data_IF_472181662442
#
_entry.id   IF_472181662442
#
_cell.length_a   1.000
_cell.length_b   1.000
_cell.length_c   1.000
_cell.angle_alpha   90.00
_cell.angle_beta   90.00
_cell.angle_gamma   90.00
#
_symmetry.space_group_name_H-M   'P 1'
#
loop_
_entity.id
_entity.type
_entity.pdbx_description
1 polymer ?
#
# COMPACT_ATOMS: atom_id res chain seq x y z
N UNK A 1 -14.69 -23.25 -9.07
CA UNK A 1 -14.03 -23.27 -9.95
C UNK A 1 -13.12 -24.51 -9.78
N UNK A 2 -12.73 -25.18 -10.74
CA UNK A 2 -11.88 -26.37 -10.56
C UNK A 2 -10.20 -26.06 -10.25
N UNK A 3 -9.62 -26.66 -9.34
CA UNK A 3 -8.21 -26.51 -9.08
C UNK A 3 -7.62 -26.50 -10.21
N UNK A 4 -6.19 -25.95 -10.30
CA UNK A 4 -5.35 -26.08 -11.51
C UNK A 4 -3.93 -26.11 -10.87
N UNK A 5 -3.34 -27.39 -10.14
CA UNK A 5 -2.81 -27.52 -9.73
C UNK A 5 -1.39 -27.94 -9.95
N UNK A 6 -1.14 -27.99 -11.93
CA UNK A 6 -0.55 -28.18 -12.32
C UNK A 6 -0.08 -27.22 -13.65
N UNK A 7 -0.59 -25.72 -12.65
CA UNK A 7 -0.85 -24.07 -13.59
C UNK A 7 -0.75 -24.55 -15.23
N UNK A 8 -1.76 -25.42 -15.74
CA UNK A 8 -1.72 -25.55 -17.07
C UNK A 8 -2.83 -24.47 -17.69
N UNK A 9 -3.68 -23.57 -17.31
CA UNK A 9 -4.21 -22.17 -17.52
C UNK A 9 -3.56 -21.41 -17.33
N UNK A 10 -3.30 -20.10 -17.75
CA UNK A 10 -2.71 -18.60 -17.96
C UNK A 10 -3.05 -18.17 -16.35
N UNK A 11 -4.43 -18.09 -15.74
CA UNK A 11 -5.04 -17.55 -15.06
C UNK A 11 -6.38 -18.03 -14.66
N UNK A 12 -6.89 -17.84 -13.21
CA UNK A 12 -8.32 -18.59 -12.89
C UNK A 12 -9.04 -17.53 -12.70
N UNK A 13 -9.07 -16.42 -12.81
CA UNK A 13 -10.11 -14.96 -13.12
C UNK A 13 -9.51 -13.72 -13.88
N UNK A 14 -9.90 -13.09 -14.63
CA UNK A 14 -9.90 -12.09 -15.28
C UNK A 14 -10.25 -11.15 -14.55
N UNK A 15 -10.33 -9.56 -14.29
CA UNK A 15 -10.86 -8.03 -13.75
C UNK A 15 -10.50 -7.41 -14.77
N UNK A 16 -11.22 -6.83 -15.88
CA UNK A 16 -11.27 -5.72 -16.50
C UNK A 16 -11.65 -4.14 -16.36
N UNK A 17 -11.94 -3.36 -15.96
CA UNK A 17 -11.95 -1.94 -15.35
C UNK A 17 -11.44 -0.74 -16.41
N UNK A 18 -12.68 0.13 -16.48
CA UNK A 18 -12.01 1.11 -17.86
C UNK A 18 -12.74 2.11 -17.38
N UNK A 19 -12.28 3.29 -16.45
CA UNK A 19 -13.02 4.53 -16.13
C UNK A 19 -12.37 5.65 -17.00
N UNK A 20 -12.90 6.01 -17.42
CA UNK A 20 -13.49 7.10 -18.99
C UNK A 20 -12.72 8.11 -18.05
N UNK A 21 -12.49 8.88 -18.77
CA UNK A 21 -11.23 10.35 -18.53
C UNK A 21 -12.91 11.42 -18.23
N UNK A 22 -14.03 11.19 -18.34
CA UNK A 22 -15.20 12.69 -18.13
C UNK A 22 -15.27 11.78 -16.73
N UNK A 23 -15.11 10.87 -16.03
CA UNK A 23 -15.40 10.83 -14.67
C UNK A 23 -13.81 10.75 -14.08
N UNK A 24 -13.99 11.37 -12.33
CA UNK A 24 -12.89 10.96 -11.54
C UNK A 24 -12.88 9.62 -10.62
N UNK A 25 -12.31 9.43 -10.03
CA UNK A 25 -12.57 8.11 -9.20
C UNK A 25 -12.28 8.39 -7.60
N UNK A 26 -12.66 7.92 -6.68
CA UNK A 26 -11.92 8.41 -5.54
C UNK A 26 -11.92 6.59 -4.79
N UNK A 27 -11.10 6.28 -4.05
CA UNK A 27 -10.50 4.95 -3.13
C UNK A 27 -9.91 5.44 -2.04
N UNK A 28 -10.84 4.81 -1.14
CA UNK A 28 -10.23 4.84 0.64
C UNK A 28 -10.06 3.38 0.34
N UNK A 29 -8.39 3.74 0.94
CA UNK A 29 -7.83 2.04 1.51
C UNK A 29 -8.00 1.62 2.76
N UNK A 30 -9.17 0.71 2.97
CA UNK A 30 -9.86 0.04 4.16
C UNK A 30 -9.26 -1.59 4.14
N UNK A 31 -7.91 -1.78 3.60
CA UNK A 31 -7.71 -3.35 3.71
C UNK A 31 -7.44 -4.12 4.70
N UNK A 32 -6.72 -3.57 5.92
CA UNK A 32 -6.51 -4.24 6.79
C UNK A 32 -8.22 -3.92 7.55
N UNK A 33 -9.10 -3.09 7.23
CA UNK A 33 -10.55 -3.38 8.14
C UNK A 33 -10.68 -4.56 7.38
N UNK A 34 -11.05 -4.68 5.77
CA UNK A 34 -12.02 -5.63 5.60
C UNK A 34 -11.18 -7.42 6.19
N UNK A 35 -9.35 -7.21 5.98
CA UNK A 35 -8.88 -8.35 6.37
C UNK A 35 -9.43 -8.88 7.76
N UNK A 36 -9.26 -8.16 8.57
CA UNK A 36 -9.82 -8.26 10.06
C UNK A 36 -11.53 -8.33 10.73
N UNK A 37 -12.00 -7.81 9.45
CA UNK A 37 -13.74 -8.04 9.30
C UNK A 37 -13.80 -9.58 8.62
N UNK A 38 -12.83 -9.98 8.11
CA UNK A 38 -12.67 -11.63 7.22
C UNK A 38 -12.80 -12.61 8.15
N UNK A 39 -11.86 -12.21 8.83
CA UNK A 39 -10.86 -13.43 10.02
C UNK A 39 -11.97 -13.26 10.92
N UNK A 40 -12.50 -12.03 11.37
CA UNK A 40 -13.54 -12.60 12.28
C UNK A 40 -14.30 -13.43 12.37
N UNK A 41 -15.30 -13.63 10.87
CA UNK A 41 -16.11 -14.64 10.37
C UNK A 41 -15.40 -15.65 10.12
N UNK A 42 -14.43 -15.90 9.51
CA UNK A 42 -13.71 -17.45 9.87
C UNK A 42 -13.38 -17.75 11.01
N UNK A 43 -12.90 -17.02 12.14
CA UNK A 43 -12.98 -17.68 13.31
C UNK A 43 -14.22 -17.81 14.22
N UNK A 44 -14.97 -17.03 13.59
CA UNK A 44 -16.43 -17.64 14.09
C UNK A 44 -17.49 -18.86 13.41
N UNK A 45 -16.78 -18.64 12.55
CA UNK A 45 -17.19 -20.29 11.42
C UNK A 45 -16.54 -21.50 12.11
N UNK A 46 -15.64 -21.44 12.48
CA UNK A 46 -14.72 -22.34 13.08
C UNK A 46 -15.22 -22.68 14.40
N UNK A 47 -15.32 -21.50 15.07
CA UNK A 47 -15.66 -21.92 16.35
C UNK A 47 -17.79 -22.57 16.64
N UNK A 48 -18.62 -22.44 15.34
CA UNK A 48 -19.61 -23.11 15.20
C UNK A 48 -19.98 -24.69 14.86
N UNK A 49 -18.93 -24.58 13.93
CA UNK A 49 -18.27 -26.22 13.60
C UNK A 49 -17.76 -27.01 14.33
N UNK A 50 -17.05 -26.44 15.46
CA UNK A 50 -16.81 -26.68 17.04
C UNK A 50 -17.63 -27.18 17.51
N UNK A 51 -18.76 -26.42 17.75
CA UNK A 51 -19.91 -26.51 18.82
C UNK A 51 -20.42 -27.83 17.71
N UNK A 52 -20.70 -27.70 16.70
CA UNK A 52 -21.45 -28.26 16.26
C UNK A 52 -21.45 -29.58 15.70
N UNK A 53 -19.80 -30.05 16.28
CA UNK A 53 -19.40 -31.03 16.11
C UNK A 53 -19.18 -31.84 15.05
N UNK A 54 -19.05 -30.65 13.66
CA UNK A 54 -18.60 -31.18 12.13
C UNK A 54 -17.43 -31.00 11.97
N UNK A 55 -17.05 -32.14 11.67
CA UNK A 55 -15.43 -32.42 11.24
C UNK A 55 -15.47 -32.33 9.90
N UNK A 56 -15.97 -30.93 9.59
CA UNK A 56 -15.55 -30.44 8.16
C UNK A 56 -13.92 -29.76 8.15
N UNK A 57 -13.18 -30.28 8.28
CA UNK A 57 -11.51 -29.39 8.31
C UNK A 57 -11.77 -28.56 7.16
N UNK A 58 -11.95 -26.75 7.14
CA UNK A 58 -11.47 -26.04 6.51
C UNK A 58 -9.97 -26.31 5.66
N UNK A 59 -9.03 -26.95 6.83
CA UNK A 59 -7.49 -27.06 6.55
C UNK A 59 -7.02 -27.78 5.38
N UNK A 60 -7.87 -28.34 5.10
CA UNK A 60 -7.55 -29.59 3.90
C UNK A 60 -7.37 -28.68 2.20
N UNK A 61 -7.30 -27.70 2.13
CA UNK A 61 -7.01 -26.74 1.41
C UNK A 61 -5.17 -26.10 0.89
N UNK A 62 -4.80 -26.11 2.42
CA UNK A 62 -3.99 -25.30 2.20
C UNK A 62 -2.55 -25.42 1.59
N UNK A 63 -2.37 -26.78 0.88
CA UNK A 63 -1.24 -26.70 -0.22
C UNK A 63 -1.71 -26.43 -1.44
N UNK A 64 -2.15 -25.91 -1.96
CA UNK A 64 -2.73 -25.09 -3.15
C UNK A 64 -2.41 -23.42 -3.21
N UNK A 65 -1.83 -23.10 -4.57
CA UNK A 65 -1.73 -22.06 -4.83
C UNK A 65 -2.97 -20.98 -4.74
N UNK A 66 -2.36 -19.72 -4.66
CA UNK A 66 -3.63 -18.64 -4.46
C UNK A 66 -4.15 -18.60 -5.66
N UNK A 67 -5.65 -18.02 -5.70
CA UNK A 67 -6.39 -17.76 -6.99
C UNK A 67 -5.27 -17.04 -7.88
N UNK A 68 -5.37 -16.92 -9.13
CA UNK A 68 -4.55 -16.30 -10.26
C UNK A 68 -5.22 -15.35 -11.02
N UNK A 69 -5.44 -13.97 -10.05
CA UNK A 69 -6.31 -12.99 -10.64
C UNK A 69 -6.08 -11.93 -11.62
N UNK A 70 -5.69 -12.44 -13.02
CA UNK A 70 -5.93 -11.20 -14.18
C UNK A 70 -6.56 -10.04 -13.83
N UNK A 71 -5.57 -8.88 -14.21
CA UNK A 71 -5.75 -7.54 -13.65
C UNK A 71 -5.20 -6.63 -15.06
N UNK A 72 -6.69 -5.67 -15.36
CA UNK A 72 -6.29 -4.75 -16.76
C UNK A 72 -7.09 -3.99 -15.73
N UNK A 73 -6.55 -2.42 -15.16
CA UNK A 73 -7.73 -1.36 -14.94
C UNK A 73 -7.05 -0.30 -15.17
N UNK A 74 -7.66 0.55 -15.87
CA UNK A 74 -7.43 1.77 -16.51
C UNK A 74 -8.10 2.99 -16.49
N UNK A 75 -7.81 3.98 -15.25
CA UNK A 75 -8.53 5.13 -14.76
C UNK A 75 -7.86 6.21 -15.76
N UNK A 76 -8.55 6.16 -16.70
CA UNK A 76 -8.41 7.88 -17.37
C UNK A 76 -8.92 9.24 -17.38
N UNK A 77 -9.35 9.19 -15.96
CA UNK A 77 -9.29 10.44 -15.12
C UNK A 77 -8.77 10.81 -13.86
N UNK A 78 -9.25 11.98 -13.52
CA UNK A 78 -8.29 12.52 -11.98
C UNK A 78 -8.87 10.62 -10.98
N UNK A 79 -8.10 10.43 -10.31
CA UNK A 79 -8.34 9.56 -8.91
C UNK A 79 -7.59 9.82 -7.80
N UNK A 80 -8.27 10.05 -6.87
CA UNK A 80 -8.24 10.62 -5.09
C UNK A 80 -7.69 8.96 -4.72
N UNK A 81 -6.62 8.81 -4.09
CA UNK A 81 -6.69 7.65 -3.51
C UNK A 81 -6.17 8.34 -1.32
N UNK A 82 -7.10 7.91 -0.54
CA UNK A 82 -7.12 8.21 0.32
C UNK A 82 -6.38 7.08 1.29
N UNK A 83 -5.29 7.49 1.89
CA UNK A 83 -4.63 6.03 2.59
C UNK A 83 -4.75 6.63 4.35
N UNK A 84 -5.74 6.18 4.99
CA UNK A 84 -6.31 6.72 6.79
C UNK A 84 -5.12 6.15 7.52
N UNK A 85 -4.98 6.86 8.20
CA UNK A 85 -3.56 6.17 9.10
C UNK A 85 -4.24 5.29 10.17
N UNK A 86 -5.58 5.17 10.71
CA UNK A 86 -5.70 4.49 11.31
C UNK A 86 -7.80 4.09 11.80
N UNK A 87 -8.51 3.52 11.97
CA UNK A 87 -10.12 3.92 12.30
C UNK A 87 -9.91 4.90 13.07
N UNK A 88 -9.52 5.23 14.53
CA UNK A 88 -9.46 6.47 15.37
C UNK A 88 -9.11 7.37 14.96
N UNK A 89 -7.77 7.54 13.63
CA UNK A 89 -7.29 9.18 13.32
C UNK A 89 -8.74 9.92 12.26
N UNK A 90 -8.02 10.69 12.69
CA UNK A 90 -9.24 11.31 11.08
C UNK A 90 -7.42 12.30 10.02
N UNK A 91 -6.39 11.98 10.62
CA UNK A 91 -5.14 11.81 9.33
C UNK A 91 -5.50 10.71 8.56
N UNK A 92 -5.17 11.18 7.29
CA UNK A 92 -4.80 10.50 6.29
C UNK A 92 -3.44 11.15 5.22
N UNK A 93 -2.84 10.13 4.23
CA UNK A 93 -2.21 10.88 3.38
C UNK A 93 -3.07 10.30 2.03
N UNK A 94 -3.07 11.27 1.51
CA UNK A 94 -4.09 11.91 0.06
C UNK A 94 -2.60 11.52 -1.08
N UNK A 95 -3.31 10.66 -2.45
CA UNK A 95 -2.35 10.57 -3.37
C UNK A 95 -3.29 10.97 -4.37
N UNK A 96 -3.02 12.19 -5.08
CA UNK A 96 -3.98 12.61 -6.18
C UNK A 96 -3.24 12.53 -7.39
N UNK A 97 -3.84 11.95 -8.61
CA UNK A 97 -2.94 11.39 -9.56
C UNK A 97 -4.20 11.90 -10.76
N UNK A 98 -3.61 12.21 -12.18
CA UNK A 98 -4.48 12.08 -13.22
C UNK A 98 -4.83 10.98 -13.74
N UNK A 99 -4.51 9.90 -13.73
CA UNK A 99 -4.57 8.48 -13.81
C UNK A 99 -3.96 7.46 -13.56
N UNK A 100 -4.60 6.44 -13.46
CA UNK A 100 -3.70 4.98 -13.30
C UNK A 100 -3.89 4.04 -14.22
N UNK A 101 -2.84 2.91 -14.59
CA UNK A 101 -3.01 2.44 -14.95
C UNK A 101 -2.62 0.94 -13.81
N UNK A 102 -3.38 -0.29 -13.89
CA UNK A 102 -2.99 -1.27 -13.27
C UNK A 102 -2.98 -2.77 -13.89
N UNK A 103 -1.98 -2.71 -14.29
CA UNK A 103 -1.31 -4.59 -14.88
C UNK A 103 -0.82 -5.80 -14.07
N UNK A 104 -1.34 -6.80 -13.91
CA UNK A 104 0.03 -7.65 -13.64
C UNK A 104 0.36 -8.67 -14.76
N UNK A 105 1.42 -9.44 -14.14
CA UNK A 105 1.82 -10.84 -15.18
C UNK A 105 1.71 -12.01 -13.63
N UNK A 106 1.98 -13.22 -14.19
CA UNK A 106 2.45 -14.13 -13.23
C UNK A 106 3.98 -15.06 -13.78
N UNK A 107 5.14 -14.79 -13.11
CA UNK A 107 6.25 -15.06 -12.93
C UNK A 107 6.65 -15.83 -11.53
N UNK A 108 7.66 -16.95 -12.14
CA UNK A 108 8.22 -17.50 -11.05
C UNK A 108 9.37 -16.47 -10.63
N UNK A 109 9.78 -17.02 -9.25
CA UNK A 109 10.56 -15.94 -8.17
C UNK A 109 12.04 -15.82 -9.46
N UNK A 110 12.97 -16.58 -9.51
CA UNK A 110 14.23 -17.12 -9.75
C UNK A 110 14.13 -16.26 -11.51
N UNK A 111 12.93 -15.46 -12.09
CA UNK A 111 13.49 -14.74 -13.09
C UNK A 111 12.88 -13.21 -12.97
N UNK A 112 12.73 -12.87 -11.50
CA UNK A 112 12.74 -10.89 -11.50
C UNK A 112 13.72 -11.19 -10.73
N UNK A 113 14.57 -10.07 -11.86
CA UNK A 113 15.86 -9.55 -10.93
C UNK A 113 15.54 -8.70 -10.03
N UNK A 114 14.59 -8.11 -9.82
CA UNK A 114 14.19 -6.85 -8.57
C UNK A 114 14.53 -7.74 -7.46
N UNK A 115 14.36 -9.07 -6.93
CA UNK A 115 14.24 -9.93 -5.92
C UNK A 115 16.13 -9.88 -5.47
N UNK A 116 17.10 -9.77 -6.67
CA UNK A 116 18.11 -10.60 -6.18
C UNK A 116 18.80 -8.51 -5.90
N UNK A 117 17.88 -7.46 -6.84
CA UNK A 117 18.60 -5.78 -6.88
C UNK A 117 17.95 -5.35 -5.46
N UNK A 118 16.86 -5.65 -4.68
CA UNK A 118 16.03 -4.74 -3.89
C UNK A 118 15.52 -5.44 -2.92
N UNK A 119 15.34 -6.90 -3.17
CA UNK A 119 14.86 -7.66 -1.84
C UNK A 119 15.92 -7.80 -0.66
N UNK A 120 15.61 -7.18 0.47
CA UNK A 120 16.37 -7.23 1.62
C UNK A 120 16.76 -8.45 2.33
N UNK A 121 15.76 -9.65 2.50
CA UNK A 121 15.81 -10.41 2.81
C UNK A 121 16.46 -11.62 1.61
N UNK A 122 17.49 -11.95 1.07
CA UNK A 122 17.77 -13.05 -0.13
C UNK A 122 17.04 -14.43 0.20
N UNK A 123 15.83 -14.68 0.18
CA UNK A 123 15.00 -15.34 0.02
C UNK A 123 15.60 -16.89 0.20
N UNK A 124 16.35 -17.15 -0.60
CA UNK A 124 17.61 -18.41 -0.77
C UNK A 124 17.73 -19.41 0.43
N UNK A 125 16.74 -19.38 1.19
CA UNK A 125 17.54 -20.42 2.61
C UNK A 125 16.73 -21.48 3.88
N UNK A 126 15.61 -21.63 2.78
CA UNK A 126 15.14 -22.37 3.09
C UNK A 126 14.36 -23.56 2.47
N UNK A 127 14.30 -23.30 1.25
CA UNK A 127 13.94 -24.60 0.19
C UNK A 127 14.79 -24.32 -1.11
N UNK A 128 14.22 -25.34 -2.26
CA UNK A 128 14.96 -25.33 -3.56
C UNK A 128 13.89 -24.69 -4.18
N UNK A 129 12.50 -24.23 -3.35
CA UNK A 129 11.10 -24.14 -4.26
C UNK A 129 11.17 -22.59 -5.35
N UNK A 130 10.12 -22.79 -6.27
CA UNK A 130 10.52 -21.57 -7.21
C UNK A 130 9.65 -21.20 -6.94
N UNK A 131 8.96 -19.98 -6.10
CA UNK A 131 7.99 -19.55 -6.11
C UNK A 131 7.19 -19.41 -7.26
N UNK A 132 6.07 -19.03 -7.69
CA UNK A 132 4.91 -17.96 -8.42
C UNK A 132 4.55 -16.91 -7.87
N UNK A 133 4.81 -15.88 -8.42
CA UNK A 133 4.91 -14.76 -8.08
C UNK A 133 3.43 -13.97 -8.81
N UNK A 134 3.01 -12.97 -8.20
CA UNK A 134 1.93 -11.89 -8.99
C UNK A 134 2.25 -10.77 -9.06
N UNK A 135 3.18 -10.21 -10.28
CA UNK A 135 3.75 -9.07 -10.41
C UNK A 135 2.81 -8.38 -11.20
N UNK A 136 2.69 -6.89 -10.17
CA UNK A 136 1.96 -6.03 -10.28
C UNK A 136 2.31 -5.01 -10.83
N UNK A 137 1.86 -4.20 -11.77
CA UNK A 137 2.48 -2.93 -12.23
C UNK A 137 1.30 -1.92 -12.14
N UNK A 138 1.54 -0.55 -11.03
CA UNK A 138 0.47 0.34 -11.17
C UNK A 138 1.49 1.19 -11.01
N UNK A 139 1.16 2.27 -12.30
CA UNK A 139 1.33 3.52 -12.83
C UNK A 139 0.19 4.77 -12.45
N UNK A 140 1.50 5.73 -12.16
CA UNK A 140 0.72 7.00 -11.21
C UNK A 140 0.83 7.96 -12.18
N UNK A 141 -0.04 8.90 -12.79
CA UNK A 141 0.09 9.70 -13.90
C UNK A 141 0.26 11.15 -13.08
N UNK A 142 1.14 11.76 -13.08
CA UNK A 142 1.33 13.14 -12.57
C UNK A 142 0.73 13.24 -11.02
N UNK A 143 1.35 12.74 -10.76
CA UNK A 143 0.56 12.34 -9.22
C UNK A 143 1.45 12.76 -8.02
N UNK A 144 0.98 13.41 -7.16
CA UNK A 144 0.84 14.44 -5.91
C UNK A 144 0.64 13.72 -4.43
N UNK A 145 1.42 14.02 -3.39
CA UNK A 145 1.12 13.73 -2.06
C UNK A 145 0.56 14.75 -1.01
N UNK A 146 -0.24 14.40 -0.23
CA UNK A 146 -0.73 15.52 0.73
C UNK A 146 -1.19 14.91 2.22
N UNK A 147 -0.77 15.66 2.82
CA UNK A 147 -1.27 15.34 4.46
C UNK A 147 -2.86 15.52 4.16
N UNK A 148 -3.49 14.74 4.76
CA UNK A 148 -5.43 14.67 4.75
C UNK A 148 -5.90 14.20 5.92
N UNK A 149 -6.81 15.33 5.86
CA UNK A 149 -8.18 15.03 7.10
C UNK A 149 -9.33 14.43 6.95
N UNK A 150 -9.89 13.16 7.74
CA UNK A 150 -11.43 13.06 7.26
C UNK A 150 -11.87 13.76 8.18
N UNK A 151 -13.29 14.46 7.50
CA UNK A 151 -13.74 15.57 8.27
C UNK A 151 -15.35 14.50 8.07
N UNK A 152 -16.35 14.71 9.45
CA UNK A 152 -17.69 13.96 9.25
C UNK A 152 -18.26 15.69 8.73
N UNK A 153 -19.67 15.13 7.56
CA UNK A 153 -20.27 16.01 6.88
C UNK A 153 -21.12 16.54 8.18
N UNK A 154 -21.34 17.99 8.62
CA UNK A 154 -22.65 18.40 9.39
C UNK A 154 -23.83 17.59 8.76
N UNK A 155 -24.63 17.16 10.13
CA UNK A 155 -26.41 16.87 9.55
C UNK A 155 -26.73 17.60 9.11
N UNK A 156 -27.33 17.40 7.85
CA UNK A 156 -28.57 17.31 7.19
C UNK A 156 -28.00 18.07 6.01
N UNK A 157 -26.30 19.03 5.90
CA UNK A 157 -25.55 19.54 4.63
C UNK A 157 -25.31 18.04 4.13
N UNK A 158 -25.17 18.11 2.63
CA UNK A 158 -24.34 17.50 1.62
C UNK A 158 -22.83 18.36 1.35
N UNK A 159 -22.64 19.12 1.92
CA UNK A 159 -21.51 20.53 1.69
C UNK A 159 -21.11 20.86 3.37
N UNK A 160 -19.74 20.47 3.69
CA UNK A 160 -18.97 20.82 4.42
C UNK A 160 -19.04 22.67 4.91
N UNK A 161 -19.66 22.87 6.65
CA UNK A 161 -19.89 23.88 6.74
C UNK A 161 -18.62 24.09 7.71
N UNK A 162 -17.47 24.83 7.61
CA UNK A 162 -16.35 24.96 8.30
C UNK A 162 -16.76 25.61 9.66
N UNK A 163 -17.68 25.65 10.53
CA UNK A 163 -18.02 26.06 12.10
C UNK A 163 -16.88 25.58 12.94
N UNK A 164 -16.32 24.41 13.21
CA UNK A 164 -15.66 23.78 13.87
C UNK A 164 -13.99 23.12 13.58
N UNK A 165 -13.82 24.21 12.86
CA UNK A 165 -11.83 23.97 12.97
C UNK A 165 -11.35 23.86 14.08
N UNK A 166 -10.86 22.74 14.77
CA UNK A 166 -9.64 23.26 15.65
C UNK A 166 -8.97 24.09 15.17
N UNK A 167 -8.41 25.39 16.04
CA UNK A 167 -7.46 26.29 16.08
C UNK A 167 -6.49 27.03 14.84
N UNK A 168 -6.43 25.87 14.19
CA UNK A 168 -5.02 25.69 13.20
C UNK A 168 -5.10 26.53 12.14
N UNK A 169 -6.57 26.74 11.71
CA UNK A 169 -6.64 26.88 9.80
C UNK A 169 -6.87 28.42 8.91
N UNK A 170 -5.40 28.59 9.24
CA UNK A 170 -5.01 29.98 8.75
C UNK A 170 -5.33 29.61 6.89
N UNK A 171 -6.14 28.86 6.34
CA UNK A 171 -6.69 29.41 5.13
C UNK A 171 -5.49 28.31 4.34
N UNK A 172 -4.66 27.17 4.93
CA UNK A 172 -3.34 26.35 3.82
C UNK A 172 -4.20 25.54 3.60
N UNK A 173 -5.66 25.13 4.04
CA UNK A 173 -5.77 23.67 3.41
C UNK A 173 -7.23 23.82 2.53
N UNK A 174 -7.32 22.63 1.13
CA UNK A 174 -8.19 22.44 0.85
C UNK A 174 -9.44 21.12 0.87
N UNK A 175 -11.03 21.56 0.24
CA UNK A 175 -11.67 20.32 0.43
C UNK A 175 -11.28 19.57 -0.73
N UNK A 176 -11.34 18.04 -0.40
CA UNK A 176 -11.18 17.10 -1.84
C UNK A 176 -12.52 16.69 -2.26
N UNK A 177 -13.18 16.78 -3.45
CA UNK A 177 -14.45 16.46 -3.72
C UNK A 177 -14.37 15.19 -3.89
N UNK A 178 -15.71 15.28 -3.25
CA UNK A 178 -15.91 13.41 -2.86
C UNK A 178 -17.82 13.17 -2.91
N UNK A 179 -17.98 12.07 -3.11
CA UNK A 179 -19.60 12.03 -3.28
C UNK A 179 -19.73 11.32 -2.03
N UNK A 180 -19.21 10.99 -0.97
CA UNK A 180 -19.88 10.28 0.28
C UNK A 180 -20.47 11.47 1.20
N UNK A 181 -21.79 11.11 1.67
CA UNK A 181 -22.60 11.43 2.26
C UNK A 181 -22.16 11.89 4.07
N UNK A 182 -20.89 11.12 4.46
CA UNK A 182 -21.07 10.97 6.02
C UNK A 182 -19.74 11.92 6.50
N UNK A 183 -18.89 11.76 5.37
CA UNK A 183 -17.38 12.15 5.72
C UNK A 183 -16.83 12.57 4.23
N UNK A 184 -15.97 13.29 4.58
CA UNK A 184 -14.97 13.57 3.37
C UNK A 184 -13.49 13.79 3.76
N UNK A 185 -12.97 14.54 3.03
CA UNK A 185 -11.15 14.84 3.53
C UNK A 185 -11.25 16.50 2.81
N UNK A 186 -9.69 17.05 4.06
CA UNK A 186 -9.34 17.96 3.28
C UNK A 186 -8.06 17.66 3.56
N UNK A 187 -6.99 18.76 2.56
CA UNK A 187 -5.80 18.36 2.23
C UNK A 187 -4.78 19.26 2.52
N UNK A 188 -3.89 19.51 2.81
CA UNK A 188 -3.01 20.68 2.80
C UNK A 188 -2.64 21.05 0.81
N UNK A 189 -2.47 22.39 1.19
CA UNK A 189 -2.37 22.69 -0.39
C UNK A 189 -0.54 22.49 -1.10
N UNK A 190 0.17 22.68 -0.14
CA UNK A 190 1.66 21.64 -0.54
C UNK A 190 1.33 20.25 -0.51
N UNK A 191 2.53 20.48 -1.57
CA UNK A 191 2.38 18.76 -2.12
C UNK A 191 4.28 18.32 -1.21
N UNK A 192 3.93 17.27 -0.42
CA UNK A 192 4.17 17.12 0.85
C UNK A 192 5.56 16.25 0.61
N UNK A 193 5.63 15.22 -0.65
CA UNK A 193 6.62 14.16 -0.96
C UNK A 193 7.45 14.97 -2.10
N UNK A 194 6.77 15.64 -3.18
CA UNK A 194 7.55 16.01 -4.51
C UNK A 194 7.40 17.23 -4.48
N UNK A 195 8.44 17.73 -4.93
CA UNK A 195 9.05 19.46 -5.49
C UNK A 195 7.64 19.60 -6.80
N UNK A 196 7.51 18.66 -7.17
CA UNK A 196 6.43 19.17 -7.99
C UNK A 196 5.55 17.54 -8.31
N UNK A 197 4.57 17.57 -8.94
CA UNK A 197 3.64 16.70 -9.68
C UNK A 197 4.66 15.47 -10.90
N UNK A 198 4.51 14.31 -10.21
CA UNK A 198 5.56 13.26 -10.97
C UNK A 198 4.51 12.02 -11.48
N UNK A 199 5.07 11.26 -12.57
CA UNK A 199 4.79 9.83 -12.95
C UNK A 199 5.61 9.18 -11.76
N UNK A 200 4.62 8.53 -11.45
CA UNK A 200 4.88 7.02 -10.08
C UNK A 200 4.60 6.23 -10.65
N UNK A 201 5.62 5.02 -10.43
CA UNK A 201 5.87 3.46 -10.56
C UNK A 201 5.82 2.83 -9.88
N UNK A 202 5.14 2.07 -9.42
CA UNK A 202 5.13 0.92 -8.32
C UNK A 202 5.05 -0.70 -8.67
N UNK A 203 6.09 -1.02 -8.20
CA UNK A 203 6.19 -2.75 -8.67
C UNK A 203 5.67 -2.99 -7.60
N UNK A 204 4.53 -4.20 -7.31
CA UNK A 204 4.03 -4.79 -6.22
C UNK A 204 4.39 -6.07 -6.92
N UNK A 205 5.21 -7.29 -5.64
CA UNK A 205 5.31 -8.49 -5.99
C UNK A 205 4.51 -9.48 -4.74
N UNK A 206 3.34 -10.15 -5.23
CA UNK A 206 2.74 -11.01 -3.92
C UNK A 206 3.40 -12.65 -4.06
N UNK A 207 3.52 -13.12 -3.12
CA UNK A 207 3.63 -14.71 -3.36
C UNK A 207 2.82 -15.20 -3.31
N UNK A 208 1.80 -16.03 -4.83
CA UNK A 208 0.89 -16.76 -4.86
C UNK A 208 1.10 -18.23 -4.08
N UNK A 209 2.35 -18.31 -3.57
CA UNK A 209 2.60 -19.87 -3.48
C UNK A 209 3.06 -19.65 -1.33
N UNK A 210 2.49 -18.95 -1.09
CA UNK A 210 2.70 -18.32 0.43
C UNK A 210 2.75 -20.14 1.04
N UNK A 211 1.55 -20.57 0.72
CA UNK A 211 1.33 -21.42 1.70
C UNK A 211 2.00 -22.96 0.93
N UNK A 212 2.68 -22.90 -0.04
CA UNK A 212 3.36 -24.21 -0.63
C UNK A 212 5.08 -23.70 0.04
N UNK A 213 5.51 -22.52 0.02
CA UNK A 213 7.09 -22.29 0.17
C UNK A 213 7.14 -20.32 0.61
N UNK A 214 8.04 -20.30 1.59
CA UNK A 214 8.11 -18.78 2.14
C UNK A 214 9.60 -18.29 1.27
N UNK A 215 10.21 -19.22 0.19
CA UNK A 215 11.43 -18.89 -0.44
C UNK A 215 11.06 -17.42 -1.35
N UNK A 216 10.19 -16.87 -1.19
CA UNK A 216 9.84 -15.44 -2.09
C UNK A 216 9.14 -14.48 -0.64
N UNK A 217 9.20 -13.56 -1.10
CA UNK A 217 8.54 -12.25 0.01
C UNK A 217 7.03 -12.51 -0.21
N UNK A 218 6.16 -12.52 0.65
CA UNK A 218 4.78 -12.52 0.97
C UNK A 218 3.79 -11.71 0.01
N UNK A 219 4.78 -10.69 0.31
CA UNK A 219 4.46 -9.17 -0.64
C UNK A 219 5.91 -8.36 -0.14
N UNK A 220 5.96 -7.74 -1.69
CA UNK A 220 7.04 -6.63 -1.97
C UNK A 220 6.17 -5.23 -2.66
N UNK A 221 6.95 -4.31 -2.19
CA UNK A 221 6.68 -2.72 -3.14
C UNK A 221 7.79 -2.36 -3.37
N UNK A 222 8.01 -2.07 -4.52
CA UNK A 222 9.11 -0.60 -5.17
C UNK A 222 8.47 0.16 -5.80
N UNK A 223 8.72 1.00 -5.33
CA UNK A 223 8.37 2.59 -5.95
C UNK A 223 9.77 2.66 -6.67
N UNK A 224 9.54 3.61 -7.64
CA UNK A 224 10.79 3.61 -8.75
C UNK A 224 10.54 5.51 -8.86
N UNK A 225 10.95 6.67 -8.09
CA UNK A 225 10.64 7.92 -8.52
C UNK A 225 11.86 8.20 -9.40
N UNK A 226 11.55 8.79 -10.57
CA UNK A 226 12.65 9.35 -11.32
C UNK A 226 12.86 10.90 -11.11
N UNK A 227 14.16 10.96 -11.06
CA UNK A 227 14.27 12.71 -11.02
C UNK A 227 13.79 13.19 -10.13
N UNK A 228 13.19 12.67 -8.75
CA UNK A 228 12.78 13.14 -7.66
C UNK A 228 13.68 13.72 -6.53
N UNK A 229 12.88 14.95 -5.59
CA UNK A 229 13.17 15.82 -5.21
C UNK A 229 12.60 15.57 -3.84
N UNK A 230 12.71 14.69 -2.65
CA UNK A 230 11.88 14.70 -1.49
C UNK A 230 11.99 15.68 -0.62
N UNK A 231 10.79 16.57 -0.39
CA UNK A 231 10.55 17.22 1.00
C UNK A 231 9.97 17.05 2.18
N UNK A 232 10.46 15.96 2.81
CA UNK A 232 9.39 15.09 3.75
C UNK A 232 9.69 15.94 5.27
N UNK A 233 8.59 16.35 5.46
CA UNK A 233 8.76 17.45 6.92
C UNK A 233 8.68 15.90 7.87
N UNK A 234 9.02 16.36 9.39
CA UNK A 234 9.17 15.09 10.45
C UNK A 234 7.74 14.96 10.64
N UNK A 235 6.87 15.38 10.63
CA UNK A 235 5.64 15.08 11.15
C UNK A 235 4.86 14.43 9.85
N UNK A 236 4.94 14.61 8.54
CA UNK A 236 4.68 13.50 7.47
C UNK A 236 5.42 12.84 7.17
N UNK A 237 6.59 12.12 7.81
CA UNK A 237 7.77 11.33 7.76
C UNK A 237 6.81 10.21 8.95
N UNK A 238 6.56 11.08 9.58
CA UNK A 238 5.69 9.68 10.64
C UNK A 238 4.50 9.56 10.31
N UNK A 239 3.46 10.08 9.61
CA UNK A 239 2.46 9.91 9.32
C UNK A 239 2.47 8.72 7.98
N UNK A 240 3.48 9.11 6.84
CA UNK A 240 4.06 7.80 5.99
C UNK A 240 3.90 6.77 6.99
N UNK A 241 4.97 6.47 7.81
CA UNK A 241 5.67 5.32 8.96
C UNK A 241 4.19 4.51 9.15
N UNK A 242 3.15 5.40 10.36
CA UNK A 242 2.21 5.36 10.77
C UNK A 242 0.44 4.94 9.76
N UNK A 243 1.07 4.78 8.41
CA UNK A 243 0.03 4.52 7.36
C UNK A 243 0.52 3.35 6.86
N UNK A 244 1.89 2.90 6.80
CA UNK A 244 2.34 1.64 6.22
C UNK A 244 2.67 0.64 7.15
N UNK A 245 2.64 0.88 8.76
CA UNK A 245 2.54 0.01 9.76
C UNK A 245 1.19 0.02 10.03
N UNK A 246 0.43 0.78 10.12
CA UNK A 246 -0.95 0.47 10.45
C UNK A 246 -2.22 -0.47 9.56
N UNK A 247 -1.99 0.07 7.82
CA UNK A 247 -2.06 -0.76 6.96
C UNK A 247 -1.55 -1.61 5.97
N UNK A 248 -0.45 -1.97 6.30
CA UNK A 248 0.44 -2.67 4.98
C UNK A 248 1.18 -3.79 5.85
N UNK A 249 1.72 -3.63 6.77
CA UNK A 249 2.85 -4.21 7.40
C UNK A 249 1.90 -5.24 8.69
N UNK A 250 2.22 -6.44 8.36
CA UNK A 250 1.81 -7.59 9.44
C UNK A 250 1.55 -6.47 11.02
N UNK A 251 1.05 -6.78 12.25
CA UNK A 251 0.71 -6.38 13.32
C UNK A 251 1.88 -6.89 14.10
N UNK A 252 2.95 -6.13 13.94
CA UNK A 252 3.95 -6.12 14.99
C UNK A 252 3.51 -6.78 16.53
N UNK A 253 3.86 -8.10 16.86
CA UNK A 253 3.67 -8.56 18.07
C UNK A 253 4.98 -8.20 18.97
N UNK A 254 4.61 -6.87 19.52
CA UNK A 254 5.55 -6.50 20.31
C UNK A 254 6.65 -7.70 21.31
N UNK A 255 7.51 -7.71 20.63
CA UNK A 255 8.29 -8.64 21.66
C UNK A 255 9.42 -7.68 22.28
N UNK A 256 9.72 -7.53 23.13
CA UNK A 256 9.97 -6.32 23.69
C UNK A 256 11.75 -6.96 23.25
N UNK A 257 12.32 -7.84 23.11
CA UNK A 257 13.22 -8.08 23.39
C UNK A 257 13.59 -8.23 21.52
N UNK A 258 12.98 -7.91 20.60
CA UNK A 258 13.09 -8.07 18.77
C UNK A 258 12.56 -6.88 18.05
N UNK A 259 12.78 -6.13 19.06
CA UNK A 259 11.59 -4.41 18.43
C UNK A 259 13.27 -3.86 17.89
N UNK A 260 13.46 -3.74 16.26
CA UNK A 260 15.12 -3.02 15.80
C UNK A 260 15.36 -1.90 16.43
N UNK A 261 16.38 -1.36 16.70
CA UNK A 261 16.95 -0.05 17.14
C UNK A 261 16.47 1.09 16.23
N UNK A 262 16.37 0.87 15.30
CA UNK A 262 15.95 1.61 13.57
C UNK A 262 14.05 1.80 13.75
N UNK A 263 13.36 0.90 14.82
CA UNK A 263 12.27 1.45 14.66
C UNK A 263 12.11 2.31 15.75
N UNK A 264 13.05 2.29 17.34
CA UNK A 264 13.15 3.00 18.14
C UNK A 264 13.83 4.41 18.04
N UNK A 265 14.35 4.42 17.20
CA UNK A 265 14.90 5.67 16.55
C UNK A 265 14.41 6.52 15.98
N UNK A 266 14.26 7.53 16.45
CA UNK A 266 13.85 8.69 15.92
C UNK A 266 14.54 9.18 15.17
N UNK A 267 14.00 9.93 14.24
CA UNK A 267 14.85 10.39 12.41
C UNK A 267 15.75 11.67 13.58
N UNK A 268 17.03 11.38 13.47
CA UNK A 268 17.76 12.45 13.79
C UNK A 268 17.54 13.82 12.76
N UNK A 269 17.03 14.69 13.81
CA UNK A 269 16.84 16.56 13.59
C UNK A 269 18.33 16.75 13.15
N UNK A 270 18.46 16.24 11.93
CA UNK A 270 19.18 17.00 10.91
C UNK A 270 18.74 18.25 11.15
N UNK A 271 18.86 19.51 10.88
CA UNK A 271 18.62 20.58 9.94
C UNK A 271 19.14 20.32 8.29
N UNK A 272 19.18 19.64 7.52
CA UNK A 272 19.47 19.49 6.69
C UNK A 272 19.37 20.89 6.25
N UNK A 273 20.22 22.29 6.12
CA UNK A 273 19.68 23.64 5.57
C UNK A 273 19.34 22.69 4.41
N UNK A 274 18.09 23.45 4.01
CA UNK A 274 18.08 22.96 2.29
C UNK A 274 18.82 22.96 0.89
N UNK A 275 19.73 21.79 0.60
CA UNK A 275 20.50 22.00 -0.36
C UNK A 275 19.85 20.93 -0.96
N UNK A 276 19.35 21.32 -2.09
CA UNK A 276 18.38 20.60 -2.91
C UNK A 276 19.57 19.24 -3.11
N UNK A 277 19.19 18.33 -2.99
CA UNK A 277 19.90 17.06 -3.32
C UNK A 277 19.34 16.24 -4.11
N UNK A 278 19.27 16.95 -5.61
CA UNK A 278 18.85 16.08 -7.01
C UNK A 278 20.15 15.06 -6.58
N UNK A 279 18.75 13.39 -6.16
CA UNK A 279 18.79 11.98 -6.30
C UNK A 279 17.73 11.43 -6.80
N UNK A 280 17.90 10.48 -7.86
CA UNK A 280 17.01 9.11 -8.36
C UNK A 280 16.79 8.87 -6.90
N UNK A 281 15.52 8.59 -6.15
CA UNK A 281 15.42 8.13 -5.11
C UNK A 281 14.51 7.13 -5.18
N UNK A 282 14.74 5.94 -4.93
CA UNK A 282 13.93 4.52 -4.60
C UNK A 282 13.49 4.46 -3.24
N UNK A 283 11.82 4.23 -3.26
CA UNK A 283 11.58 3.86 -1.96
C UNK A 283 11.14 2.58 -2.52
N UNK A 284 11.89 1.45 -1.52
CA UNK A 284 11.36 0.45 -1.39
C UNK A 284 10.83 0.16 -0.10
N UNK A 285 9.62 -0.62 0.21
CA UNK A 285 8.61 -1.11 1.22
C UNK A 285 8.44 -2.84 0.48
N UNK A 286 9.82 -3.49 1.13
CA UNK A 286 9.37 -5.21 1.43
C UNK A 286 8.54 -5.02 3.16
N UNK A 287 7.59 -5.95 2.89
CA UNK A 287 7.54 -6.76 3.98
C UNK A 287 7.30 -8.19 3.98
N UNK A 288 8.46 -8.47 4.17
CA UNK A 288 8.87 -10.05 5.08
C UNK A 288 8.81 -9.80 6.41
N UNK A 289 7.97 -11.37 6.54
CA UNK A 289 7.79 -11.89 8.21
C UNK A 289 7.95 -10.55 9.41
N UNK A 290 7.15 -9.95 8.68
CA UNK A 290 6.77 -8.37 9.65
C UNK A 290 7.77 -6.77 10.12
N UNK A 291 8.79 -6.71 9.05
CA UNK A 291 9.41 -5.91 8.90
C UNK A 291 9.53 -5.22 7.94
N UNK A 292 9.47 -4.05 8.17
CA UNK A 292 9.32 -2.48 7.10
C UNK A 292 10.27 -1.76 7.19
N UNK A 293 10.80 -1.51 6.45
CA UNK A 293 12.22 -1.10 5.98
C UNK A 293 11.61 0.14 5.06
N UNK A 294 11.96 1.19 4.77
CA UNK A 294 12.41 2.43 3.68
C UNK A 294 13.78 2.65 3.93
N UNK A 295 14.34 1.67 2.59
CA UNK A 295 15.54 2.50 1.76
C UNK A 295 14.98 3.35 0.62
N UNK A 296 16.03 4.58 1.10
CA UNK A 296 16.60 5.61 -0.09
C UNK A 296 17.75 5.02 -0.94
N UNK A 297 17.64 4.66 -1.59
CA UNK A 297 18.85 4.42 -2.85
C UNK A 297 19.01 5.67 -3.12
N UNK A 298 20.07 6.03 -3.80
CA UNK A 298 20.15 6.97 -4.91
C UNK A 298 21.60 6.62 -5.99
N UNK A 299 21.34 6.70 -6.76
CA UNK A 299 22.67 6.37 -8.15
C UNK A 299 23.24 7.82 -8.01
N UNK A 300 24.57 8.75 -7.56
CA UNK A 300 25.44 9.32 -7.54
C UNK A 300 25.93 9.17 -8.79
N UNK A 301 25.15 9.62 -10.01
CA UNK A 301 25.83 10.08 -11.20
C UNK A 301 26.87 10.75 -11.23
N UNK A 302 28.25 11.07 -10.33
CA UNK A 302 29.80 11.87 -10.19
C UNK A 302 29.51 12.53 -11.70
N UNK A 303 29.45 13.88 -11.91
CA UNK A 303 29.85 14.26 -13.02
C UNK A 303 31.25 15.44 -12.25
#
# INVERSE_FOLDING_TARGET
>A
MEPDPDLRRPFDMSLKMTVPSAMNAFYVHTHRYLTSFVDFWCQFAELQQQVSNDRRSISESLEQHKSRVLMDVNVDGGLSIAFPLNQFSSQAILLETDGVSVANRFDVASSLQDFEGYCLDNPHSEDEYDCLIDSIELNCRNASFFEAFRRPHAQGSPQFHFNEAPAFDSGLRIEVPTTFQRFGFVKTKENLLLDKPKTLTFTLYRNIDEFISHNAPNNSVILCLDNAELNVSTEFYKLIRGVLEKNFADPLIPVPESIPIEILQKPESTKETASAIRRDLRLQISVFERRLELLLSGDSKRF
#
